data_IF_407051023917
#
_entry.id   IF_407051023917
#
_cell.length_a   1.000
_cell.length_b   1.000
_cell.length_c   1.000
_cell.angle_alpha   90.00
_cell.angle_beta   90.00
_cell.angle_gamma   90.00
#
_symmetry.space_group_name_H-M   'P 1'
#
loop_
_entity.id
_entity.type
_entity.pdbx_description
1 polymer ?
#
# COMPACT_ATOMS: atom_id res chain seq x y z
N UNK A 1 7.35 -7.20 30.65
CA UNK A 1 7.45 -7.46 31.63
C UNK A 1 6.83 -6.47 33.13
N UNK A 2 6.34 -7.01 33.81
CA UNK A 2 4.99 -6.86 34.95
C UNK A 2 5.74 -5.53 35.88
N UNK A 3 5.58 -4.27 36.06
CA UNK A 3 5.89 -3.91 37.45
C UNK A 3 5.01 -3.37 37.96
N UNK A 4 4.96 -3.54 39.21
CA UNK A 4 4.53 -3.38 40.54
C UNK A 4 4.83 -2.71 41.59
N UNK A 5 3.65 -1.62 41.49
CA UNK A 5 4.12 0.14 41.95
C UNK A 5 3.38 -0.24 43.72
N UNK A 6 3.73 -0.24 44.65
CA UNK A 6 3.36 -0.29 46.02
C UNK A 6 3.52 1.20 46.69
N UNK A 7 2.21 2.04 46.36
CA UNK A 7 1.54 2.83 47.09
C UNK A 7 0.72 2.15 48.27
N UNK A 8 1.17 3.12 49.62
CA UNK A 8 1.10 2.17 51.09
C UNK A 8 -0.23 1.53 51.36
N UNK A 9 -0.93 1.85 50.83
CA UNK A 9 -2.49 1.10 50.92
C UNK A 9 -3.15 0.28 49.51
N UNK A 10 -1.79 -0.17 48.17
CA UNK A 10 -2.83 -0.66 47.14
C UNK A 10 -1.73 -0.80 45.89
N UNK A 11 -1.77 -2.27 45.58
CA UNK A 11 -0.95 -2.49 44.93
C UNK A 11 -1.58 -2.81 43.78
N UNK A 12 -0.96 -1.56 42.40
CA UNK A 12 -1.53 -1.39 41.25
C UNK A 12 -0.66 -1.67 40.23
N UNK A 13 -1.09 -3.27 39.52
CA UNK A 13 -0.27 -3.70 38.04
C UNK A 13 -0.31 -2.48 37.23
N UNK A 14 0.76 -2.55 36.27
CA UNK A 14 0.93 -1.87 35.06
C UNK A 14 1.72 -2.30 34.35
N UNK A 15 1.81 -2.03 32.97
CA UNK A 15 2.67 -2.71 32.22
C UNK A 15 3.34 -1.47 31.63
N UNK A 16 5.01 -1.70 31.32
CA UNK A 16 5.79 -0.48 30.79
C UNK A 16 5.62 -0.96 29.11
N UNK A 17 5.31 -0.22 28.48
CA UNK A 17 5.72 0.00 26.93
C UNK A 17 6.20 0.99 26.04
N UNK A 18 6.66 0.86 24.87
CA UNK A 18 7.25 1.82 23.90
C UNK A 18 5.99 2.93 23.67
N UNK A 19 6.64 4.05 23.42
CA UNK A 19 5.48 5.11 23.19
C UNK A 19 5.99 5.32 22.02
N UNK A 20 5.14 5.02 20.93
CA UNK A 20 4.74 4.88 19.78
C UNK A 20 4.10 6.31 19.14
N UNK A 21 4.64 7.76 18.69
CA UNK A 21 4.19 8.58 17.79
C UNK A 21 4.10 8.63 16.63
N UNK A 22 2.81 8.93 16.43
CA UNK A 22 2.09 9.26 15.01
C UNK A 22 0.67 9.17 15.14
N UNK A 23 -0.22 9.70 14.36
CA UNK A 23 -1.06 9.12 14.35
C UNK A 23 -2.24 7.91 13.85
N UNK A 24 -3.24 7.91 14.29
CA UNK A 24 -4.13 6.14 14.32
C UNK A 24 -4.10 6.18 12.70
N UNK A 25 -3.98 5.37 11.77
CA UNK A 25 -4.41 5.00 10.41
C UNK A 25 -5.34 5.68 10.15
N UNK A 26 -6.32 5.54 10.46
CA UNK A 26 -7.43 6.39 9.84
C UNK A 26 -7.31 8.35 9.62
N UNK A 27 -7.23 8.41 10.96
CA UNK A 27 -6.31 9.81 10.91
C UNK A 27 -5.27 10.15 9.42
N UNK A 28 -4.10 9.14 9.57
CA UNK A 28 -3.43 9.43 8.38
C UNK A 28 -3.69 9.16 6.95
N UNK A 29 -4.52 8.37 6.80
CA UNK A 29 -5.16 8.27 5.80
C UNK A 29 -6.08 9.47 5.24
N UNK A 30 -6.99 9.74 6.07
CA UNK A 30 -7.73 11.00 6.12
C UNK A 30 -7.02 12.28 5.36
N UNK A 31 -6.00 12.51 6.30
CA UNK A 31 -4.50 13.95 6.21
C UNK A 31 -3.92 13.38 4.70
N UNK A 32 -3.36 12.45 4.63
CA UNK A 32 -2.92 12.07 3.46
C UNK A 32 -3.22 11.79 2.22
N UNK A 33 -4.46 11.48 2.15
CA UNK A 33 -5.03 10.83 1.36
C UNK A 33 -5.24 9.09 1.23
N UNK A 34 -6.07 8.57 0.46
CA UNK A 34 -6.53 7.07 0.08
C UNK A 34 -5.26 6.41 -0.77
N UNK A 35 -4.70 6.99 -1.44
CA UNK A 35 -3.56 5.75 -2.10
C UNK A 35 -2.32 5.55 -0.97
N UNK A 36 -2.28 5.93 0.27
CA UNK A 36 -1.79 5.13 1.04
C UNK A 36 -1.99 3.99 1.79
N UNK A 37 -3.53 3.61 1.45
CA UNK A 37 -4.51 2.26 1.90
C UNK A 37 -3.18 1.22 1.88
N UNK A 38 -3.57 1.26 0.53
CA UNK A 38 -2.81 -0.06 0.01
C UNK A 38 -0.92 -0.37 0.29
N UNK A 39 -0.10 1.07 0.90
CA UNK A 39 1.09 0.60 0.87
C UNK A 39 1.13 0.01 2.13
N UNK A 40 0.40 0.76 3.19
CA UNK A 40 0.42 0.57 4.88
C UNK A 40 -0.45 -0.83 4.53
N UNK A 41 -0.92 -1.16 4.17
CA UNK A 41 -2.07 -2.74 4.06
C UNK A 41 -0.75 -3.55 3.37
N UNK A 42 0.33 -3.52 2.73
CA UNK A 42 1.27 -4.15 2.59
C UNK A 42 2.28 -4.41 3.60
N UNK A 43 2.63 -3.20 4.40
CA UNK A 43 3.31 -3.26 5.03
C UNK A 43 2.69 -4.15 6.45
N UNK A 44 1.19 -3.59 6.84
CA UNK A 44 0.99 -4.11 7.70
C UNK A 44 1.09 -6.13 7.37
N UNK A 45 0.42 -6.58 6.52
CA UNK A 45 0.95 -7.56 6.10
C UNK A 45 2.35 -8.42 6.18
N UNK A 46 3.40 -7.42 5.94
CA UNK A 46 4.65 -8.09 6.72
C UNK A 46 4.72 -8.53 7.92
N UNK A 47 4.20 -7.21 8.42
CA UNK A 47 4.62 -7.34 10.52
C UNK A 47 3.64 -8.53 10.45
N UNK A 48 2.35 -9.00 9.86
CA UNK A 48 1.58 -10.40 10.17
C UNK A 48 2.24 -11.49 9.94
N UNK A 49 2.96 -11.47 8.66
CA UNK A 49 3.99 -12.69 8.37
C UNK A 49 4.46 -12.96 9.54
N UNK A 50 5.06 -12.21 9.84
CA UNK A 50 6.83 -12.53 10.98
C UNK A 50 5.84 -13.05 12.06
N UNK A 51 4.52 -12.59 13.26
CA UNK A 51 3.72 -12.60 13.86
C UNK A 51 3.27 -14.11 13.78
N UNK A 52 2.68 -14.55 12.38
CA UNK A 52 2.25 -16.03 12.22
C UNK A 52 3.74 -16.92 12.24
N UNK A 53 4.19 -16.68 11.80
CA UNK A 53 5.32 -17.47 11.81
C UNK A 53 6.11 -17.67 13.04
N UNK A 54 5.73 -17.30 13.91
CA UNK A 54 5.58 -17.42 15.25
C UNK A 54 5.02 -18.52 15.81
N UNK A 55 3.75 -18.21 15.22
CA UNK A 55 2.56 -19.22 15.61
C UNK A 55 1.41 -18.13 16.26
N UNK A 56 1.55 -17.27 16.31
CA UNK A 56 0.92 -16.33 17.21
C UNK A 56 0.00 -15.29 15.91
N UNK A 57 -1.05 -15.19 16.25
CA UNK A 57 -2.72 -14.51 15.39
C UNK A 57 -2.66 -13.05 16.24
N UNK A 58 -2.81 -12.20 15.87
CA UNK A 58 -3.19 -10.86 16.45
C UNK A 58 -4.47 -10.79 17.38
N UNK A 59 -5.81 -11.30 16.49
CA UNK A 59 -7.08 -11.38 17.01
C UNK A 59 -8.15 -10.04 17.00
N UNK A 60 -7.29 -9.31 17.54
CA UNK A 60 -8.38 -7.37 17.53
C UNK A 60 -7.54 -7.26 16.73
N UNK A 61 -7.30 -7.09 15.55
CA UNK A 61 -6.33 -6.03 14.70
C UNK A 61 -8.02 -5.11 13.88
N UNK A 62 -7.68 -3.92 14.55
CA UNK A 62 -8.32 -2.58 13.88
C UNK A 62 -7.90 -1.84 13.63
N UNK A 63 -8.56 -0.29 13.13
CA UNK A 63 -7.86 0.76 13.04
C UNK A 63 -7.16 1.59 14.00
N UNK A 64 -7.73 1.78 15.35
CA UNK A 64 -7.52 1.79 16.44
C UNK A 64 -5.95 1.61 17.44
N UNK A 65 -5.85 0.48 17.04
CA UNK A 65 -4.45 -0.89 17.00
C UNK A 65 -3.33 -0.66 15.89
N UNK A 66 -3.90 0.65 14.87
CA UNK A 66 -2.59 0.62 14.04
C UNK A 66 -2.31 2.19 14.26
N UNK A 67 -0.77 2.21 14.37
CA UNK A 67 -0.37 4.10 14.24
C UNK A 67 0.69 4.19 12.92
N UNK A 68 0.67 5.21 12.63
CA UNK A 68 1.44 5.20 11.51
C UNK A 68 2.70 6.43 11.86
N UNK A 69 3.76 5.74 11.85
CA UNK A 69 4.94 6.79 12.14
C UNK A 69 5.68 7.42 11.14
N UNK A 70 6.69 8.52 11.12
CA UNK A 70 7.77 8.65 10.01
C UNK A 70 7.73 10.44 10.21
N UNK A 71 8.72 10.33 8.93
CA UNK A 71 8.79 10.21 7.88
C UNK A 71 10.03 9.43 8.07
N UNK A 72 10.18 8.53 6.99
CA UNK A 72 9.13 7.61 6.23
C UNK A 72 7.51 7.19 6.48
N UNK A 73 6.66 7.05 6.30
CA UNK A 73 5.59 6.35 6.70
C UNK A 73 6.04 4.81 6.54
N UNK A 74 5.33 4.45 8.19
CA UNK A 74 5.80 3.02 8.61
C UNK A 74 4.74 2.52 9.62
N UNK A 75 3.88 1.73 9.61
CA UNK A 75 3.06 1.44 9.85
C UNK A 75 3.42 0.64 11.28
N UNK A 76 2.49 0.71 12.33
CA UNK A 76 3.19 -0.15 13.66
C UNK A 76 1.82 -0.78 14.18
N UNK A 77 1.77 -1.86 14.80
CA UNK A 77 0.84 -2.54 15.47
C UNK A 77 1.04 -1.96 17.07
N UNK A 78 -0.16 -2.20 17.77
CA UNK A 78 -0.11 -1.20 19.29
C UNK A 78 -1.16 -2.22 20.18
N UNK A 79 -1.20 -2.40 21.27
CA UNK A 79 -2.47 -3.63 21.86
C UNK A 79 -2.23 -4.54 21.44
N UNK A 80 -0.62 -5.29 21.66
CA UNK A 80 -1.11 -6.85 21.44
C UNK A 80 -1.88 -7.52 22.30
N UNK A 81 -2.93 -7.24 23.29
CA UNK A 81 -2.96 -7.85 24.33
C UNK A 81 -4.09 -9.10 23.98
N UNK A 82 -5.29 -8.53 22.98
CA UNK A 82 -5.61 -9.71 22.16
C UNK A 82 -4.96 -10.37 21.27
N UNK A 83 -3.92 -11.13 21.17
CA UNK A 83 -2.39 -11.96 20.55
C UNK A 83 -3.20 -13.46 20.97
N UNK A 84 -3.43 -14.21 20.12
CA UNK A 84 -3.79 -15.58 20.70
C UNK A 84 -3.07 -16.55 20.16
N UNK A 85 -2.60 -17.58 20.75
CA UNK A 85 -1.79 -18.61 19.76
C UNK A 85 -2.47 -19.18 19.04
N UNK A 86 -2.13 -20.20 17.47
CA UNK A 86 -2.38 -20.50 16.85
C UNK A 86 -3.29 -21.59 17.21
N UNK A 87 -4.69 -21.76 16.85
CA UNK A 87 -5.17 -23.05 16.90
C UNK A 87 -6.58 -22.69 18.41
N UNK A 88 -5.90 -21.93 18.89
CA UNK A 88 -7.11 -21.45 20.36
C UNK A 88 -8.41 -20.57 19.58
N UNK A 89 -9.18 -20.66 20.17
CA UNK A 89 -10.58 -19.85 20.44
C UNK A 89 -10.04 -18.09 20.22
N UNK A 90 -9.92 -17.16 19.51
CA UNK A 90 -10.44 -15.78 19.67
C UNK A 90 -10.98 -15.09 20.72
N UNK A 91 -10.41 -14.91 22.01
CA UNK A 91 -11.18 -14.10 23.60
C UNK A 91 -11.92 -12.95 23.39
N UNK A 92 -10.68 -11.53 22.77
CA UNK A 92 -11.08 -10.60 22.24
C UNK A 92 -11.14 -10.24 20.93
N UNK A 93 -12.01 -9.43 20.62
CA UNK A 93 -12.62 -8.82 18.73
C UNK A 93 -13.31 -7.80 18.91
N UNK A 94 -13.32 -6.68 18.13
CA UNK A 94 -14.23 -5.92 18.11
C UNK A 94 -15.22 -6.50 16.82
N UNK A 95 -16.49 -6.27 16.68
CA UNK A 95 -17.12 -7.02 15.70
C UNK A 95 -17.37 -6.22 14.50
N UNK A 96 -17.04 -5.42 14.11
CA UNK A 96 -17.09 -4.90 12.93
C UNK A 96 -15.72 -5.77 12.41
N UNK A 97 -14.67 -5.66 12.60
CA UNK A 97 -13.67 -7.07 12.15
C UNK A 97 -13.32 -8.03 12.40
N UNK A 98 -14.70 -8.80 12.80
CA UNK A 98 -14.32 -10.13 13.69
C UNK A 98 -14.86 -10.88 12.41
N UNK A 99 -14.57 -11.84 11.81
CA UNK A 99 -15.32 -12.69 10.31
C UNK A 99 -16.48 -13.47 10.95
N UNK A 100 -16.76 -14.14 12.53
CA UNK A 100 -17.45 -14.54 13.06
C UNK A 100 -18.78 -13.93 12.63
N UNK A 101 -18.69 -12.44 13.40
CA UNK A 101 -19.43 -11.46 13.35
C UNK A 101 -20.74 -11.54 12.10
N UNK A 102 -19.35 -11.42 10.96
CA UNK A 102 -20.07 -11.28 9.47
C UNK A 102 -20.26 -12.49 8.62
N UNK A 103 -20.07 -13.59 9.37
CA UNK A 103 -20.60 -14.82 9.15
C UNK A 103 -19.80 -15.61 8.07
N UNK A 104 -18.22 -15.07 7.97
CA UNK A 104 -17.69 -15.93 7.33
C UNK A 104 -16.61 -16.59 7.54
N UNK A 105 -16.39 -17.16 8.98
CA UNK A 105 -16.03 -18.28 10.36
C UNK A 105 -16.24 -18.08 11.18
N UNK A 106 -15.13 -19.08 11.81
CA UNK A 106 -15.04 -19.33 13.04
C UNK A 106 -14.17 -18.04 13.68
N UNK A 107 -14.44 -18.08 15.50
CA UNK A 107 -13.53 -17.76 15.62
C UNK A 107 -11.70 -18.35 15.93
N UNK A 108 -11.83 -19.24 15.56
CA UNK A 108 -10.44 -20.15 15.71
C UNK A 108 -9.16 -19.12 15.33
N UNK A 109 -8.34 -18.84 16.08
CA UNK A 109 -6.75 -18.13 15.70
C UNK A 109 -6.02 -19.27 14.63
N UNK A 110 -6.20 -18.23 13.44
CA UNK A 110 -5.47 -18.77 12.26
C UNK A 110 -4.99 -17.54 11.45
N UNK A 111 -4.25 -17.29 11.03
CA UNK A 111 -3.91 -16.17 9.64
C UNK A 111 -4.98 -15.83 9.04
N UNK A 112 -5.95 -16.69 8.28
CA UNK A 112 -7.02 -16.43 7.62
C UNK A 112 -7.81 -15.79 8.44
N UNK A 113 -8.07 -15.58 10.15
CA UNK A 113 -8.07 -14.50 11.04
C UNK A 113 -8.21 -13.11 10.51
N UNK A 114 -6.31 -12.88 10.81
CA UNK A 114 -6.35 -11.49 10.86
C UNK A 114 -6.21 -10.83 9.00
N UNK A 115 -6.47 -11.74 8.49
CA UNK A 115 -6.92 -11.53 6.93
C UNK A 115 -7.87 -11.10 6.51
N UNK A 116 -8.94 -11.68 6.96
CA UNK A 116 -10.37 -10.81 6.92
C UNK A 116 -10.26 -9.39 7.45
N UNK A 117 -9.51 -9.45 8.44
CA UNK A 117 -9.56 -7.79 9.77
C UNK A 117 -9.09 -6.77 8.38
N UNK A 118 -7.60 -7.63 8.09
CA UNK A 118 -6.83 -6.64 6.68
C UNK A 118 -7.96 -6.28 5.91
N UNK A 119 -8.51 -6.93 5.06
CA UNK A 119 -9.82 -6.64 4.17
C UNK A 119 -11.10 -5.63 5.09
N UNK A 120 -11.18 -6.05 5.89
CA UNK A 120 -12.07 -4.65 6.53
C UNK A 120 -11.54 -3.61 7.11
N UNK A 121 -10.72 -3.62 7.47
CA UNK A 121 -9.66 -2.05 7.68
C UNK A 121 -9.61 -1.61 6.39
N UNK A 122 -9.17 -2.30 5.42
CA UNK A 122 -9.20 -1.66 3.89
C UNK A 122 -10.65 -0.97 3.17
N UNK A 123 -11.35 -1.63 3.98
CA UNK A 123 -12.86 -1.13 3.48
C UNK A 123 -13.26 0.14 4.07
N UNK A 124 -13.14 -0.41 5.58
CA UNK A 124 -13.30 0.75 6.52
C UNK A 124 -12.67 2.51 5.94
N UNK A 125 -11.38 2.08 5.89
CA UNK A 125 -10.53 3.18 5.46
C UNK A 125 -11.01 4.03 4.43
N UNK A 126 -11.56 3.03 3.48
CA UNK A 126 -12.12 4.06 1.94
C UNK A 126 -13.43 4.57 2.20
N UNK A 127 -14.18 3.74 2.75
CA UNK A 127 -15.10 4.55 3.83
C UNK A 127 -15.17 5.21 4.81
N UNK A 128 -14.50 5.40 5.89
CA UNK A 128 -13.85 6.70 6.72
C UNK A 128 -15.00 6.27 7.95
N UNK A 129 -16.10 5.26 8.11
CA UNK A 129 -16.75 4.69 8.88
C UNK A 129 -16.80 3.50 9.00
N UNK A 130 -17.29 3.26 10.12
CA UNK A 130 -17.87 1.93 10.60
C UNK A 130 -19.65 2.05 9.96
N UNK A 131 -19.85 0.85 9.30
CA UNK A 131 -21.60 0.37 8.84
C UNK A 131 -22.11 -0.49 9.61
N UNK A 132 -23.36 -0.35 9.63
CA UNK A 132 -23.92 -1.45 10.32
C UNK A 132 -24.48 -2.83 9.00
N UNK A 133 -23.75 -4.11 10.07
CA UNK A 133 -24.36 -5.55 8.95
C UNK A 133 -26.07 -4.94 8.75
N UNK A 134 -25.89 -5.72 7.54
CA UNK A 134 -27.54 -5.94 6.76
C UNK A 134 -27.92 -7.62 7.03
N UNK A 135 -28.89 -7.67 6.73
CA UNK A 135 -29.15 -9.49 6.62
C UNK A 135 -28.15 -10.17 5.58
N UNK A 136 -28.16 -9.14 4.83
CA UNK A 136 -26.93 -9.98 3.63
C UNK A 136 -25.71 -9.52 3.88
N UNK A 137 -24.83 -9.90 4.50
CA UNK A 137 -23.39 -9.26 4.87
C UNK A 137 -22.52 -9.46 3.90
N UNK A 138 -22.69 -10.78 2.73
CA UNK A 138 -21.85 -10.97 1.68
C UNK A 138 -22.22 -10.51 0.28
N UNK A 139 -23.33 -9.84 0.32
CA UNK A 139 -23.51 -8.95 -0.99
C UNK A 139 -23.88 -7.75 -0.56
N UNK A 140 -23.35 -7.00 0.65
CA UNK A 140 -23.21 -6.16 1.65
C UNK A 140 -22.39 -5.46 1.21
N UNK A 141 -20.64 -6.39 1.61
CA UNK A 141 -19.06 -5.91 1.49
C UNK A 141 -18.98 -6.09 0.26
N UNK A 142 -19.70 -7.12 -1.03
CA UNK A 142 -19.32 -6.99 -2.16
C UNK A 142 -19.64 -6.08 -3.16
N UNK A 143 -20.93 -5.44 -2.50
CA UNK A 143 -21.67 -3.67 -3.26
C UNK A 143 -20.73 -3.05 -2.49
N UNK A 144 -19.82 -2.48 -1.69
CA UNK A 144 -19.27 -1.73 -1.33
C UNK A 144 -17.68 -1.82 -1.98
N UNK A 145 -16.93 -2.65 -2.26
CA UNK A 145 -15.97 -3.34 -2.71
C UNK A 145 -15.98 -2.73 -4.56
N UNK A 146 -17.20 -3.14 -4.90
CA UNK A 146 -17.39 -2.74 -6.08
C UNK A 146 -17.94 -1.58 -6.53
N UNK A 147 -18.41 -0.75 -5.89
CA UNK A 147 -18.47 0.85 -6.15
C UNK A 147 -17.79 1.42 -5.74
N UNK A 148 -16.72 1.12 -4.96
CA UNK A 148 -15.55 2.12 -5.05
C UNK A 148 -14.57 1.85 -6.08
N UNK A 149 -13.98 3.03 -6.92
CA UNK A 149 -12.60 2.28 -7.53
C UNK A 149 -11.69 2.23 -6.85
N UNK A 150 -10.75 2.51 -5.58
CA UNK A 150 -9.60 2.22 -5.15
C UNK A 150 -10.07 0.95 -4.70
N UNK A 151 -10.99 -0.11 -4.18
CA UNK A 151 -11.09 -0.85 -3.53
C UNK A 151 -11.91 -1.95 -5.20
N UNK A 152 -12.29 -1.65 -5.91
CA UNK A 152 -12.36 -2.32 -7.10
C UNK A 152 -10.65 -2.99 -7.92
N UNK A 153 -9.98 -2.04 -7.30
CA UNK A 153 -8.91 -2.80 -8.12
C UNK A 153 -8.19 -3.93 -7.15
N UNK A 154 -8.34 -3.84 -5.93
CA UNK A 154 -7.73 -4.75 -5.12
C UNK A 154 -9.28 -6.01 -5.05
N UNK A 155 -10.12 -5.84 -5.65
CA UNK A 155 -11.28 -6.91 -5.71
C UNK A 155 -11.22 -8.35 -5.14
N UNK A 156 -9.86 -9.24 -6.29
CA UNK A 156 -9.68 -10.39 -6.17
C UNK A 156 -9.41 -10.42 -4.72
N UNK A 157 -8.13 -9.60 -4.25
CA UNK A 157 -7.49 -10.12 -3.23
C UNK A 157 -8.41 -9.89 -1.70
N UNK A 158 -9.54 -8.71 -1.66
CA UNK A 158 -10.42 -8.14 -0.73
C UNK A 158 -11.05 -9.94 -0.64
N UNK A 159 -11.98 -10.11 -1.65
CA UNK A 159 -12.64 -11.19 -1.65
C UNK A 159 -12.10 -13.03 -1.60
N UNK A 160 -11.21 -13.17 -1.60
CA UNK A 160 -10.29 -14.04 -1.31
C UNK A 160 -9.96 -13.41 0.12
N UNK A 161 -9.52 -12.98 0.90
CA UNK A 161 -9.16 -12.37 2.36
C UNK A 161 -10.20 -12.46 3.21
N UNK A 162 -11.66 -12.17 2.87
CA UNK A 162 -12.99 -12.30 3.38
C UNK A 162 -13.63 -13.79 3.28
N UNK A 163 -12.95 -14.43 2.28
CA UNK A 163 -13.20 -15.76 2.27
C UNK A 163 -12.42 -16.72 3.03
N UNK A 164 -11.51 -16.26 2.97
CA UNK A 164 -10.16 -17.40 4.25
C UNK A 164 -9.53 -17.72 3.29
N UNK A 165 -9.86 -17.59 1.73
CA UNK A 165 -8.60 -18.53 0.87
C UNK A 165 -7.09 -18.41 0.73
N UNK A 166 -6.50 -17.52 1.61
CA UNK A 166 -5.85 -17.08 1.95
C UNK A 166 -5.00 -17.96 3.21
N UNK A 167 -3.70 -19.00 2.80
CA UNK A 167 -3.09 -19.38 4.08
C UNK A 167 -2.01 -18.74 5.09
N UNK A 168 -1.55 -17.74 4.26
CA UNK A 168 -0.33 -16.98 5.28
C UNK A 168 -0.63 -15.28 4.82
N UNK A 169 0.19 -14.15 5.72
CA UNK A 169 0.31 -13.36 5.23
C UNK A 169 0.78 -12.81 4.01
N UNK A 170 1.80 -14.12 3.59
CA UNK A 170 2.67 -13.54 2.58
C UNK A 170 1.84 -13.62 1.09
N UNK A 171 1.04 -14.34 0.86
CA UNK A 171 0.32 -15.17 -0.16
C UNK A 171 -0.33 -13.84 -0.52
N UNK A 172 -1.21 -13.20 0.58
CA UNK A 172 -1.97 -11.75 0.43
C UNK A 172 -1.35 -10.66 0.07
N UNK A 173 -0.49 -10.61 0.70
CA UNK A 173 0.86 -9.72 0.40
C UNK A 173 1.49 -9.94 -1.03
N UNK A 174 1.51 -11.02 -1.56
CA UNK A 174 2.00 -11.14 -2.70
C UNK A 174 0.84 -10.64 -3.89
N UNK A 175 -0.32 -10.63 -3.85
CA UNK A 175 -1.29 -10.65 -4.81
C UNK A 175 -1.72 -9.09 -4.59
N UNK A 176 -1.53 -8.21 -3.12
CA UNK A 176 -1.37 -6.96 -3.13
C UNK A 176 -0.67 -6.57 -4.26
N UNK A 177 0.31 -6.55 -3.84
CA UNK A 177 1.70 -6.24 -4.47
C UNK A 177 1.48 -6.21 -5.90
N UNK A 178 0.97 -7.11 -6.36
CA UNK A 178 0.50 -7.54 -7.79
C UNK A 178 -1.02 -6.87 -8.74
N UNK A 179 -1.26 -6.50 -7.05
CA UNK A 179 -2.35 -5.67 -8.07
C UNK A 179 -2.36 -3.93 -7.95
N UNK A 180 -1.27 -3.60 -7.02
CA UNK A 180 -0.57 -2.50 -6.69
C UNK A 180 -0.16 -2.31 -8.37
N UNK A 181 0.89 -3.19 -8.33
CA UNK A 181 1.96 -2.86 -9.72
C UNK A 181 0.60 -2.47 -10.83
N UNK A 182 -0.06 -3.23 -11.17
CA UNK A 182 -1.23 -3.64 -12.50
C UNK A 182 -1.88 -2.70 -12.44
N UNK A 183 -1.96 -1.74 -11.22
CA UNK A 183 -2.73 -0.56 -11.23
C UNK A 183 -2.22 0.91 -11.32
N UNK A 184 -0.81 0.91 -11.37
CA UNK A 184 0.04 1.84 -11.14
C UNK A 184 0.67 1.53 -13.11
N UNK A 185 0.71 0.47 -13.97
CA UNK A 185 1.26 0.50 -14.95
C UNK A 185 -0.13 1.21 -16.15
N UNK A 186 -1.65 1.06 -15.46
CA UNK A 186 -2.34 1.59 -16.27
C UNK A 186 -2.52 2.91 -16.36
N UNK A 187 -1.89 3.63 -15.15
CA UNK A 187 -1.81 4.64 -14.93
C UNK A 187 -0.69 5.62 -16.31
N UNK A 188 0.06 5.18 -16.94
CA UNK A 188 0.87 5.65 -17.63
C UNK A 188 0.57 5.58 -18.93
N UNK A 189 0.54 6.44 -19.83
CA UNK A 189 0.12 7.17 -21.14
C UNK A 189 0.32 5.89 -21.75
N UNK A 190 -0.24 5.20 -22.74
CA UNK A 190 0.35 4.36 -23.70
C UNK A 190 1.30 5.38 -24.40
N UNK A 191 2.96 5.37 -24.66
CA UNK A 191 3.50 5.76 -25.35
C UNK A 191 3.40 5.28 -26.91
N UNK A 192 2.48 5.80 -27.70
CA UNK A 192 2.12 5.41 -28.69
C UNK A 192 3.64 4.74 -29.93
N UNK A 193 3.62 3.70 -30.04
CA UNK A 193 4.39 3.08 -30.24
C UNK A 193 4.29 3.96 -32.18
N UNK A 194 5.60 3.93 -32.83
CA UNK A 194 5.82 4.68 -33.85
C UNK A 194 5.24 4.09 -34.72
N UNK A 195 4.44 4.19 -35.54
CA UNK A 195 3.91 3.59 -36.86
C UNK A 195 5.18 3.83 -37.91
N UNK A 196 4.95 2.35 -38.23
CA UNK A 196 5.70 2.63 -39.75
C UNK A 196 5.21 3.18 -40.22
N UNK A 197 6.47 4.03 -40.94
CA UNK A 197 6.66 5.15 -42.03
C UNK A 197 5.65 4.67 -43.03
N UNK A 198 4.64 4.62 -43.16
CA UNK A 198 4.09 4.24 -45.33
C UNK A 198 5.22 4.58 -45.81
N UNK A 199 5.65 3.87 -46.70
CA UNK A 199 6.64 4.38 -47.89
C UNK A 199 5.97 5.26 -48.94
N UNK A 200 5.85 6.55 -48.87
CA UNK A 200 5.42 7.33 -50.02
C UNK A 200 6.21 6.58 -50.98
N UNK A 201 5.56 6.25 -52.34
CA UNK A 201 6.39 5.74 -53.79
C UNK A 201 6.11 7.50 -54.40
N UNK A 202 7.71 7.95 -54.73
CA UNK A 202 7.98 8.96 -55.31
C UNK A 202 7.77 8.96 -56.63
N UNK A 203 6.91 9.62 -57.09
CA UNK A 203 6.37 10.13 -58.46
C UNK A 203 7.23 11.14 -59.03
N UNK A 204 7.99 10.80 -59.80
CA UNK A 204 8.81 11.80 -60.58
C UNK A 204 8.00 12.93 -61.34
N UNK A 205 8.33 14.35 -60.84
CA UNK A 205 7.62 15.51 -62.03
C UNK A 205 8.52 15.92 -63.20
N UNK A 206 8.12 15.80 -64.10
CA UNK A 206 8.27 16.69 -65.70
C UNK A 206 8.80 17.75 -65.22
N UNK A 207 9.37 18.27 -66.11
CA UNK A 207 10.15 19.70 -66.31
C UNK A 207 9.23 20.55 -66.65
N UNK A 208 9.69 21.66 -65.74
CA UNK A 208 8.66 22.89 -66.38
C UNK A 208 9.59 24.18 -65.64
N UNK A 209 10.44 25.43 -66.23
CA UNK A 209 11.65 26.26 -66.40
C UNK A 209 10.37 26.91 -65.74
N UNK A 210 11.50 28.27 -65.12
CA UNK A 210 11.63 29.86 -64.77
C UNK A 210 10.76 29.93 -63.91
N UNK A 211 11.41 30.91 -63.01
CA UNK A 211 11.96 32.07 -62.46
C UNK A 211 12.24 32.34 -61.22
N UNK A 212 13.57 33.12 -61.04
CA UNK A 212 14.47 33.58 -59.70
C UNK A 212 13.24 34.53 -59.13
N UNK A 213 13.11 34.18 -57.64
CA UNK A 213 13.47 35.47 -56.56
C UNK A 213 13.87 34.95 -55.36
N UNK A 214 14.98 35.76 -55.01
CA UNK A 214 15.58 35.50 -53.79
C UNK A 214 15.18 36.00 -52.67
N UNK A 215 15.19 35.19 -51.18
CA UNK A 215 14.99 35.96 -50.06
C UNK A 215 15.26 34.99 -49.14
N UNK A 216 15.97 34.67 -48.73
CA UNK A 216 16.71 34.08 -47.38
C UNK A 216 16.62 34.48 -46.02
N UNK A 217 15.71 33.64 -45.30
CA UNK A 217 16.13 33.77 -43.90
C UNK A 217 16.92 32.21 -43.27
N UNK A 218 18.04 32.77 -42.52
CA UNK A 218 19.08 32.11 -41.72
C UNK A 218 18.25 31.31 -40.86
N UNK A 219 18.09 30.00 -40.47
CA UNK A 219 18.04 29.44 -39.37
C UNK A 219 19.12 29.34 -38.43
N UNK A 220 19.08 29.29 -37.25
CA UNK A 220 20.13 29.27 -36.42
C UNK A 220 20.11 27.69 -36.21
N UNK A 221 21.26 26.57 -35.65
CA UNK A 221 21.38 25.18 -35.74
C UNK A 221 20.90 25.27 -34.11
N UNK A 222 19.78 24.43 -33.74
CA UNK A 222 19.28 23.67 -32.43
C UNK A 222 20.72 23.56 -31.73
N UNK A 223 20.81 23.44 -30.49
CA UNK A 223 22.05 22.74 -29.43
C UNK A 223 21.36 21.60 -29.05
N UNK A 224 22.21 20.69 -29.46
CA UNK A 224 22.07 19.03 -28.43
C UNK A 224 23.19 19.26 -27.54
N UNK A 225 22.29 19.35 -26.17
CA UNK A 225 23.11 19.85 -24.46
C UNK A 225 22.26 18.67 -24.16
N UNK A 226 21.20 17.74 -24.00
CA UNK A 226 20.65 16.41 -22.91
C UNK A 226 21.38 15.57 -22.62
N UNK A 227 22.75 15.25 -23.31
CA UNK A 227 23.47 13.95 -22.87
C UNK A 227 24.83 14.75 -21.89
N UNK A 228 25.20 15.58 -22.09
CA UNK A 228 26.28 16.55 -21.03
C UNK A 228 25.83 16.92 -19.55
N UNK A 229 24.42 17.33 -19.17
CA UNK A 229 23.64 17.68 -18.18
C UNK A 229 23.82 16.05 -17.65
N UNK A 230 23.18 15.38 -17.79
CA UNK A 230 22.82 14.29 -17.24
C UNK A 230 23.82 13.51 -16.59
N UNK A 231 24.73 13.58 -17.34
CA UNK A 231 26.20 12.90 -17.22
C UNK A 231 26.85 13.90 -15.85
N UNK A 232 26.45 14.88 -16.00
CA UNK A 232 27.10 16.13 -14.46
C UNK A 232 26.46 15.85 -13.25
N UNK A 233 25.07 15.81 -13.72
CA UNK A 233 24.30 15.31 -11.91
C UNK A 233 24.92 13.85 -11.60
N UNK A 234 24.65 12.68 -12.88
CA UNK A 234 25.34 11.68 -12.07
C UNK A 234 26.40 11.51 -11.41
N UNK A 235 27.38 12.37 -11.91
CA UNK A 235 28.65 12.78 -11.48
C UNK A 235 28.74 12.96 -9.96
N UNK A 236 28.16 14.11 -9.90
CA UNK A 236 27.58 15.18 -8.78
C UNK A 236 27.24 14.00 -7.61
N UNK A 237 26.09 13.51 -7.76
CA UNK A 237 25.58 12.21 -6.69
C UNK A 237 26.60 11.59 -6.60
N UNK A 238 27.52 11.00 -7.10
CA UNK A 238 28.61 9.61 -7.00
C UNK A 238 29.25 10.65 -6.28
N UNK A 239 29.98 11.43 -6.62
CA UNK A 239 31.08 12.22 -5.23
C UNK A 239 30.48 12.60 -3.88
N UNK A 240 29.01 12.92 -3.87
CA UNK A 240 28.58 13.46 -2.26
C UNK A 240 28.01 11.64 -1.65
N UNK A 241 27.69 11.00 -2.64
CA UNK A 241 28.07 9.32 -1.66
C UNK A 241 29.24 9.12 -1.45
N UNK A 242 30.19 9.00 -2.05
CA UNK A 242 31.36 8.71 -1.89
C UNK A 242 32.47 9.92 -0.56
N UNK A 243 31.72 11.18 -0.61
CA UNK A 243 31.88 11.86 0.49
C UNK A 243 31.16 11.70 1.46
N UNK A 244 29.72 11.40 1.74
CA UNK A 244 28.96 10.90 3.05
C UNK A 244 29.90 9.37 3.53
N UNK A 245 30.27 8.33 2.53
CA UNK A 245 31.13 7.10 2.91
C UNK A 245 32.31 7.80 3.99
N UNK A 246 33.08 8.51 3.29
CA UNK A 246 34.48 8.57 3.92
C UNK A 246 33.69 9.51 4.77
N UNK A 247 32.97 10.18 5.32
CA UNK A 247 33.32 11.33 6.68
C UNK A 247 32.28 10.05 7.46
N UNK A 248 31.39 8.72 7.28
CA UNK A 248 30.73 8.36 8.14
C UNK A 248 31.32 6.86 8.38
N UNK A 249 32.20 6.33 7.83
CA UNK A 249 33.13 4.88 7.86
C UNK A 249 34.33 5.56 8.17
N UNK A 250 35.23 6.47 7.77
CA UNK A 250 36.58 6.52 9.01
C UNK A 250 35.93 7.57 10.01
#
# INVERSE_FOLDING_TARGET
MMLVFLNANTKVSFYAMEYIKGPLLLKYVSDKGAEWIPVLMIQLLSSLSVLHQQGWIFGDLKPDNLIVTGPPARIRCIDVGGTTKEGRAIKEYTEFYDRGYWGYGTRKAEPSYDLFAVAMIMINSVHKKEFKKTNQPKEQLRSLIEGNPLLQKYKKVLFSALNGDYQSADEMKKDMLDAWQKAAQRKQPIKASPQPATRQRQQKPRQGKITKTRYTPKQKPAKSGGLFETTLIVISVLALYFAYIIFFLI
#
